data_IF_369511118062
#
_entry.id   IF_369511118062
#
_cell.length_a   1.000
_cell.length_b   1.000
_cell.length_c   1.000
_cell.angle_alpha   90.00
_cell.angle_beta   90.00
_cell.angle_gamma   90.00
#
_symmetry.space_group_name_H-M   'P 1'
#
loop_
_entity.id
_entity.type
_entity.pdbx_description
1 polymer ?
#
# COMPACT_ATOMS: atom_id res chain seq x y z
N UNK A 1 -18.58 -18.25 -35.58
CA UNK A 1 -17.87 -18.71 -34.66
C UNK A 1 -18.02 -18.25 -33.46
N UNK A 2 -18.61 -18.44 -32.24
CA UNK A 2 -18.23 -17.65 -31.02
C UNK A 2 -17.07 -17.92 -30.38
N UNK A 3 -15.99 -16.52 -30.34
CA UNK A 3 -15.38 -16.97 -29.46
C UNK A 3 -15.77 -17.43 -27.95
N UNK A 4 -15.04 -18.28 -27.28
CA UNK A 4 -15.51 -17.77 -25.77
C UNK A 4 -14.68 -17.16 -25.45
N UNK A 5 -14.40 -16.35 -24.62
CA UNK A 5 -13.51 -15.67 -24.05
C UNK A 5 -13.52 -16.76 -22.40
N UNK A 6 -12.42 -16.89 -22.57
CA UNK A 6 -12.00 -17.63 -21.05
C UNK A 6 -11.46 -16.15 -20.27
N UNK A 7 -12.52 -16.24 -19.16
CA UNK A 7 -12.94 -15.80 -18.30
C UNK A 7 -11.87 -15.89 -17.22
N UNK A 8 -10.80 -15.12 -17.62
CA UNK A 8 -9.42 -14.57 -16.75
C UNK A 8 -9.86 -14.98 -15.64
N UNK A 9 -8.72 -15.97 -14.82
CA UNK A 9 -9.17 -16.52 -13.14
C UNK A 9 -9.22 -14.88 -12.42
N UNK A 10 -10.89 -14.73 -12.17
CA UNK A 10 -11.12 -13.16 -11.68
C UNK A 10 -10.02 -13.28 -10.46
N UNK A 11 -9.49 -12.49 -10.34
CA UNK A 11 -8.20 -11.82 -8.72
C UNK A 11 -9.38 -11.98 -7.71
N UNK A 12 -10.35 -12.92 -7.47
CA UNK A 12 -11.21 -13.28 -6.21
C UNK A 12 -10.83 -13.07 -4.71
N UNK A 13 -9.27 -12.54 -4.61
CA UNK A 13 -9.18 -12.03 -3.50
C UNK A 13 -7.78 -11.03 -4.17
N UNK A 14 -7.90 -10.27 -4.27
CA UNK A 14 -6.48 -8.70 -4.34
C UNK A 14 -6.70 -7.86 -2.96
N UNK A 15 -5.72 -8.61 -1.92
CA UNK A 15 -5.82 -7.35 -0.64
C UNK A 15 -4.96 -6.40 -1.37
N UNK A 16 -5.56 -5.35 -2.02
CA UNK A 16 -5.05 -4.05 -2.09
C UNK A 16 -4.35 -3.57 -0.91
N UNK A 17 -4.90 -3.35 0.23
CA UNK A 17 -4.07 -2.83 1.77
C UNK A 17 -2.86 -3.93 1.64
N UNK A 18 -2.49 -4.98 1.73
CA UNK A 18 -1.92 -6.01 1.81
C UNK A 18 -0.46 -5.68 0.53
N UNK A 19 -1.22 -5.16 -0.53
CA UNK A 19 0.12 -4.97 -1.85
C UNK A 19 1.05 -4.05 -1.42
N UNK A 20 0.04 -2.77 -1.21
CA UNK A 20 0.57 -1.08 -0.70
C UNK A 20 1.35 -1.48 0.81
N UNK A 21 0.98 -1.79 1.63
CA UNK A 21 1.30 -2.00 2.84
C UNK A 21 2.93 -2.55 3.20
N UNK A 22 2.77 -3.68 2.21
CA UNK A 22 4.35 -4.46 1.69
C UNK A 22 5.34 -3.45 1.23
N UNK A 23 4.75 -3.24 -0.14
CA UNK A 23 5.48 -2.04 -1.45
C UNK A 23 6.02 -0.64 -0.13
N UNK A 24 5.27 -0.10 0.56
CA UNK A 24 5.21 0.90 1.69
C UNK A 24 6.81 0.43 2.20
N UNK A 25 6.05 -0.35 3.18
CA UNK A 25 7.52 -1.53 4.16
C UNK A 25 8.84 -1.44 3.36
N UNK A 26 8.65 -1.87 1.95
CA UNK A 26 10.11 -1.98 1.45
C UNK A 26 10.67 -0.64 0.99
N UNK A 27 10.02 0.10 0.60
CA UNK A 27 10.60 1.41 0.44
C UNK A 27 10.85 2.29 1.90
N UNK A 28 10.57 2.09 2.69
CA UNK A 28 10.66 2.78 4.34
C UNK A 28 12.21 2.03 4.48
N UNK A 29 11.98 0.54 4.09
CA UNK A 29 13.34 0.06 4.55
C UNK A 29 14.58 0.34 3.78
N UNK A 30 13.91 0.84 2.21
CA UNK A 30 15.09 1.28 1.70
C UNK A 30 15.64 2.98 1.88
N UNK A 31 15.10 3.41 2.47
CA UNK A 31 14.91 5.09 3.03
C UNK A 31 14.28 5.96 1.72
N UNK A 32 13.08 5.23 0.72
CA UNK A 32 12.29 5.85 0.13
C UNK A 32 11.36 6.21 0.60
N UNK A 33 11.38 7.42 1.78
CA UNK A 33 9.78 7.72 2.32
C UNK A 33 9.38 8.25 1.43
N UNK A 34 9.59 8.95 0.36
CA UNK A 34 8.51 9.80 -0.23
C UNK A 34 7.30 8.65 -1.25
N UNK A 35 8.13 7.12 -1.47
CA UNK A 35 7.55 6.43 -2.26
C UNK A 35 6.42 6.09 -1.09
N UNK A 36 7.33 5.40 0.15
CA UNK A 36 6.29 5.00 1.26
C UNK A 36 5.45 5.35 1.56
N UNK A 37 5.94 7.15 1.49
CA UNK A 37 4.03 7.94 1.93
C UNK A 37 2.89 7.44 1.42
N UNK A 38 3.22 7.94 -0.55
CA UNK A 38 2.21 7.53 -1.34
C UNK A 38 1.69 5.77 -0.88
N UNK A 39 2.72 5.03 -1.07
CA UNK A 39 1.94 3.55 -0.93
C UNK A 39 1.35 3.90 0.75
N UNK A 40 1.88 4.39 1.47
CA UNK A 40 0.92 4.04 2.88
C UNK A 40 -0.72 4.90 2.44
N UNK A 41 -0.42 6.11 1.76
CA UNK A 41 -1.90 6.69 1.65
C UNK A 41 -2.79 5.67 0.84
N UNK A 42 -2.11 5.13 -0.14
CA UNK A 42 -3.04 4.19 -1.22
C UNK A 42 -3.16 2.77 -0.10
N UNK A 43 -2.88 2.17 0.91
CA UNK A 43 -2.90 1.05 1.54
C UNK A 43 -4.17 1.74 2.47
N UNK A 44 -4.40 3.27 3.09
CA UNK A 44 -4.96 3.42 3.84
C UNK A 44 -6.46 3.46 3.67
N UNK A 45 -6.16 4.02 1.85
CA UNK A 45 -7.62 4.20 1.00
C UNK A 45 -8.68 2.38 1.00
N UNK A 46 -7.58 1.79 1.03
CA UNK A 46 -7.90 0.22 0.52
C UNK A 46 -8.39 -0.14 2.18
N UNK A 47 -8.11 0.34 2.95
CA UNK A 47 -8.09 -0.64 4.41
C UNK A 47 -9.06 -1.24 4.97
N UNK A 48 -9.39 -1.67 6.44
CA UNK A 48 -10.63 -1.62 7.05
C UNK A 48 -9.98 0.03 8.41
N UNK A 49 -10.75 -0.32 9.46
CA UNK A 49 -10.69 0.82 10.26
C UNK A 49 -9.58 0.80 11.17
N UNK A 50 -9.18 -0.10 11.40
CA UNK A 50 -8.02 -1.16 12.32
C UNK A 50 -6.88 -0.25 11.43
N UNK A 51 -6.59 -0.65 10.11
CA UNK A 51 -5.66 -0.85 9.36
C UNK A 51 -5.39 0.12 8.83
N UNK A 52 -6.13 0.94 8.34
CA UNK A 52 -6.20 2.47 8.28
C UNK A 52 -5.80 3.54 9.15
N UNK A 53 -5.97 2.88 10.11
CA UNK A 53 -5.17 3.42 11.73
C UNK A 53 -4.04 3.50 11.52
N UNK A 54 -3.34 2.04 11.15
CA UNK A 54 -1.96 1.83 11.14
C UNK A 54 -1.57 2.49 9.99
N UNK A 55 -2.01 2.57 8.73
CA UNK A 55 -1.50 3.09 7.63
C UNK A 55 -1.56 4.42 7.42
N UNK A 56 -1.75 4.87 8.10
CA UNK A 56 -1.99 6.60 8.82
C UNK A 56 -0.82 7.04 9.96
N UNK A 57 -0.69 6.34 11.06
CA UNK A 57 0.31 6.26 11.81
C UNK A 57 1.61 5.96 11.03
N UNK A 58 2.01 4.98 9.88
CA UNK A 58 3.13 4.96 9.33
C UNK A 58 3.39 6.06 8.15
N UNK A 59 2.58 6.57 7.76
CA UNK A 59 2.36 7.55 6.96
C UNK A 59 3.11 9.15 7.81
N UNK A 60 2.08 9.13 8.53
CA UNK A 60 3.48 10.09 9.32
C UNK A 60 4.21 9.81 9.83
N UNK A 61 4.86 8.65 10.19
CA UNK A 61 6.21 8.39 10.69
C UNK A 61 7.25 8.74 9.23
N UNK A 62 6.97 7.89 8.09
CA UNK A 62 7.65 8.63 6.51
C UNK A 62 7.44 10.18 6.75
N UNK A 63 6.79 10.46 6.77
CA UNK A 63 6.84 12.25 6.48
C UNK A 63 7.79 12.27 7.65
N UNK A 64 7.87 12.39 8.96
CA UNK A 64 8.87 12.50 9.83
C UNK A 64 10.43 12.67 9.17
N UNK A 65 10.42 11.38 8.99
CA UNK A 65 11.49 10.61 8.43
C UNK A 65 12.27 10.88 7.18
N UNK A 66 11.19 11.85 6.29
CA UNK A 66 11.63 12.77 5.04
C UNK A 66 12.12 14.63 5.67
N UNK A 67 11.35 14.82 6.69
CA UNK A 67 11.52 15.84 6.70
C UNK A 67 12.65 16.34 8.12
N UNK A 68 13.11 14.67 8.58
CA UNK A 68 14.25 14.96 10.03
C UNK A 68 14.45 13.49 9.85
N UNK A 69 15.38 12.97 9.25
CA UNK A 69 16.15 11.61 10.04
C UNK A 69 16.62 12.09 10.77
N UNK A 70 16.58 10.74 11.27
CA UNK A 70 17.43 10.25 12.86
C UNK A 70 18.56 10.89 12.42
#
# INVERSE_FOLDING_TARGET
MKAKHKAGKSVVNFNRYQYYATKAAKDEQAGDYEDAISHWALAALSANETNKVWAVARKKFCERMQQRPF
#
